data_IF_120987065726
#
_entry.id   IF_120987065726
#
_cell.length_a   1.000
_cell.length_b   1.000
_cell.length_c   1.000
_cell.angle_alpha   90.00
_cell.angle_beta   90.00
_cell.angle_gamma   90.00
#
_symmetry.space_group_name_H-M   'P 1'
#
loop_
_entity.id
_entity.type
_entity.pdbx_description
1 polymer ?
#
# COMPACT_ATOMS: atom_id res chain seq x y z
N UNK A 1 41.12 -11.97 43.37
CA UNK A 1 42.98 -11.97 42.56
C UNK A 1 42.55 -12.94 41.62
N UNK A 2 42.68 -14.00 41.24
CA UNK A 2 42.55 -14.76 40.34
C UNK A 2 41.38 -15.00 39.31
N UNK A 3 40.21 -14.37 39.69
CA UNK A 3 39.35 -14.44 38.59
C UNK A 3 39.14 -12.65 37.83
N UNK A 4 40.04 -11.75 38.75
CA UNK A 4 40.43 -10.46 37.76
C UNK A 4 41.67 -10.50 36.97
N UNK A 5 42.74 -11.50 36.98
CA UNK A 5 43.87 -12.26 36.24
C UNK A 5 43.19 -12.55 35.07
N UNK A 6 42.31 -13.49 35.29
CA UNK A 6 42.08 -14.57 34.16
C UNK A 6 41.02 -13.32 33.25
N UNK A 7 40.47 -12.41 33.77
CA UNK A 7 39.42 -11.47 32.95
C UNK A 7 40.64 -10.64 32.25
N UNK A 8 41.78 -10.10 32.92
CA UNK A 8 42.40 -9.01 31.89
C UNK A 8 43.39 -9.91 30.67
N UNK A 9 43.57 -11.32 31.61
CA UNK A 9 44.64 -11.71 30.44
C UNK A 9 43.41 -12.33 28.95
N UNK A 10 42.04 -12.25 29.32
CA UNK A 10 40.78 -12.54 28.37
C UNK A 10 40.97 -11.11 27.48
N UNK A 11 40.82 -10.20 28.40
CA UNK A 11 41.10 -9.03 26.96
C UNK A 11 41.89 -8.48 26.40
N UNK A 12 43.42 -9.04 27.07
CA UNK A 12 44.39 -8.65 25.88
C UNK A 12 44.64 -9.89 25.45
N UNK A 13 43.50 -10.85 25.03
CA UNK A 13 44.03 -12.24 23.72
C UNK A 13 42.77 -11.43 23.14
N UNK A 14 41.63 -10.65 22.94
CA UNK A 14 40.52 -9.97 22.36
C UNK A 14 41.01 -9.14 21.51
N UNK A 15 41.95 -8.32 21.28
CA UNK A 15 42.88 -7.20 20.81
C UNK A 15 43.13 -8.28 19.12
N UNK A 16 41.90 -7.73 18.30
CA UNK A 16 41.91 -7.46 16.29
C UNK A 16 43.12 -8.67 15.72
N UNK A 17 42.39 -9.75 15.24
CA UNK A 17 42.38 -10.24 14.54
C UNK A 17 41.22 -9.74 13.57
N UNK A 18 41.84 -8.72 12.89
CA UNK A 18 41.30 -8.27 11.60
C UNK A 18 42.08 -8.91 10.23
N UNK A 19 41.77 -9.94 9.89
CA UNK A 19 42.65 -11.03 8.97
C UNK A 19 41.49 -11.21 7.59
N UNK A 20 41.29 -10.02 7.43
CA UNK A 20 41.07 -9.52 5.51
C UNK A 20 41.90 -8.42 6.04
N UNK A 21 42.81 -8.25 4.96
CA UNK A 21 43.72 -7.58 4.57
C UNK A 21 43.85 -7.26 3.10
N UNK A 22 42.91 -6.18 2.52
CA UNK A 22 42.74 -5.12 1.53
C UNK A 22 44.04 -5.16 1.24
N UNK A 23 44.61 -5.58 0.15
CA UNK A 23 46.10 -5.73 -0.37
C UNK A 23 45.91 -5.78 -1.88
N UNK A 24 46.66 -5.59 -2.51
CA UNK A 24 47.63 -6.33 -3.74
C UNK A 24 48.65 -7.21 -3.50
N UNK A 25 49.15 -8.35 -3.71
CA UNK A 25 50.32 -9.19 -3.88
C UNK A 25 51.11 -9.13 -4.76
N UNK A 26 52.45 -8.15 -4.45
CA UNK A 26 53.79 -7.84 -5.27
C UNK A 26 54.76 -9.10 -4.93
N UNK A 27 55.39 -9.45 -5.53
CA UNK A 27 56.70 -10.38 -5.61
C UNK A 27 57.43 -10.13 -6.79
N UNK A 28 58.89 -9.53 -6.45
CA UNK A 28 59.91 -9.50 -7.22
C UNK A 28 61.10 -9.58 -6.80
N UNK A 29 62.36 -9.92 -7.58
CA UNK A 29 63.58 -10.26 -7.60
C UNK A 29 64.66 -9.00 -7.71
N UNK A 30 65.40 -8.52 -6.56
CA UNK A 30 66.37 -7.15 -6.84
C UNK A 30 67.53 -7.78 -7.82
N UNK A 31 67.36 -7.24 -8.44
CA UNK A 31 69.04 -7.34 -8.80
C UNK A 31 70.25 -6.01 -8.47
N UNK A 32 71.65 -6.76 -8.13
CA UNK A 32 72.31 -5.76 -7.95
C UNK A 32 72.86 -4.91 -9.01
N UNK A 33 72.67 -3.44 -8.59
CA UNK A 33 72.78 -2.56 -10.17
C UNK A 33 74.02 -2.72 -9.73
N UNK A 34 75.03 -2.91 -8.64
CA UNK A 34 76.85 -2.40 -8.95
C UNK A 34 77.28 -3.71 -9.68
N UNK A 35 78.09 -3.34 -10.36
CA UNK A 35 79.18 -4.88 -11.16
C UNK A 35 79.92 -5.24 -9.92
N UNK A 36 79.51 -6.57 -9.61
CA UNK A 36 80.28 -7.54 -8.38
C UNK A 36 81.92 -7.66 -9.07
N UNK A 37 83.16 -6.92 -8.77
CA UNK A 37 84.26 -7.12 -8.60
C UNK A 37 85.04 -8.85 -8.47
N UNK A 38 85.27 -9.91 -9.58
CA UNK A 38 85.65 -10.74 -8.58
C UNK A 38 87.32 -11.13 -9.51
N UNK A 39 87.81 -11.92 -9.38
CA UNK A 39 89.27 -12.09 -9.48
C UNK A 39 89.39 -12.80 -10.95
N UNK A 40 89.58 -11.92 -11.97
CA UNK A 40 89.61 -12.33 -13.15
C UNK A 40 88.19 -11.58 -14.32
N UNK A 41 86.52 -11.60 -14.08
CA UNK A 41 86.31 -11.18 -15.00
C UNK A 41 84.91 -9.90 -13.74
N UNK A 42 84.25 -9.12 -14.26
CA UNK A 42 83.35 -8.64 -13.66
C UNK A 42 81.96 -8.84 -14.05
N UNK A 43 81.21 -9.44 -12.79
CA UNK A 43 79.82 -9.89 -12.97
C UNK A 43 79.02 -8.94 -12.86
N UNK A 44 78.16 -8.80 -13.91
CA UNK A 44 76.69 -7.94 -13.33
C UNK A 44 75.15 -8.43 -13.43
N UNK A 45 74.56 -8.19 -12.68
CA UNK A 45 73.02 -8.95 -13.12
C UNK A 45 73.15 -10.24 -11.49
N UNK A 46 73.73 -10.04 -10.93
CA UNK A 46 73.66 -11.00 -9.84
C UNK A 46 72.13 -10.45 -8.75
N UNK A 47 72.33 -11.49 -8.13
CA UNK A 47 70.82 -11.19 -7.18
C UNK A 47 71.36 -10.27 -6.12
N UNK A 48 70.62 -9.71 -5.36
CA UNK A 48 71.04 -8.47 -3.93
C UNK A 48 70.29 -9.45 -2.52
N UNK A 49 70.75 -10.52 -2.48
CA UNK A 49 70.70 -11.50 -1.47
C UNK A 49 70.54 -10.31 0.47
N UNK A 50 69.67 -10.67 0.96
CA UNK A 50 69.75 -10.22 2.42
C UNK A 50 69.80 -8.80 2.94
N UNK A 51 69.76 -7.94 1.59
CA UNK A 51 70.13 -6.32 1.87
C UNK A 51 68.64 -5.86 2.18
N UNK A 52 68.48 -4.96 3.36
CA UNK A 52 67.90 -4.07 3.81
C UNK A 52 67.70 -2.81 2.28
N UNK A 53 66.21 -2.63 2.57
CA UNK A 53 65.30 -1.51 1.18
C UNK A 53 64.13 -0.86 1.62
N UNK A 54 64.26 0.17 1.04
CA UNK A 54 62.62 0.58 0.80
C UNK A 54 62.12 0.77 -0.20
N UNK A 55 60.82 0.07 -0.61
CA UNK A 55 59.97 -0.27 -2.27
C UNK A 55 59.21 1.33 -1.69
N UNK A 56 58.99 2.04 -2.90
CA UNK A 56 57.21 2.75 -2.80
C UNK A 56 56.57 2.64 -3.90
N UNK A 57 55.19 2.10 -3.66
CA UNK A 57 54.32 1.83 -4.78
C UNK A 57 53.43 2.80 -4.67
N UNK A 58 53.43 3.38 -6.26
CA UNK A 58 52.75 4.70 -6.38
C UNK A 58 51.28 3.70 -7.58
N UNK A 59 50.29 4.09 -7.60
CA UNK A 59 49.21 3.79 -8.53
C UNK A 59 48.65 5.35 -8.71
N UNK A 60 48.56 5.18 -10.23
CA UNK A 60 48.12 6.12 -11.11
C UNK A 60 46.80 6.11 -11.99
N UNK A 61 46.30 7.22 -12.03
CA UNK A 61 45.43 6.87 -13.08
C UNK A 61 45.48 7.70 -14.20
N UNK A 62 44.84 7.27 -15.63
CA UNK A 62 45.20 7.96 -16.72
C UNK A 62 45.84 8.52 -17.13
N UNK A 63 45.36 9.96 -16.24
CA UNK A 63 46.12 11.60 -16.46
C UNK A 63 47.89 11.75 -16.15
N UNK A 64 47.93 10.21 -15.24
CA UNK A 64 49.13 10.43 -14.61
C UNK A 64 49.17 11.13 -13.07
N UNK A 65 47.84 11.48 -12.53
CA UNK A 65 47.70 11.82 -10.98
C UNK A 65 47.84 10.58 -10.52
N UNK A 66 48.74 11.04 -9.13
CA UNK A 66 48.63 9.89 -7.92
C UNK A 66 47.44 9.65 -7.35
N UNK A 67 47.07 8.47 -7.17
CA UNK A 67 45.55 8.07 -6.73
C UNK A 67 45.61 7.65 -5.45
N UNK A 68 46.87 6.77 -4.92
CA UNK A 68 47.77 6.24 -3.66
C UNK A 68 49.07 6.29 -3.63
N UNK A 69 49.69 6.31 -2.81
CA UNK A 69 51.54 6.09 -2.89
C UNK A 69 51.69 5.73 -1.32
N UNK A 70 52.51 4.66 -0.76
CA UNK A 70 52.38 3.76 -0.42
C UNK A 70 54.62 3.31 0.16
N UNK A 71 54.95 3.28 1.17
CA UNK A 71 56.45 2.95 1.25
C UNK A 71 56.39 2.37 2.16
N UNK A 72 56.89 0.98 2.20
CA UNK A 72 57.59 -0.28 2.56
C UNK A 72 59.07 -0.59 3.04
N UNK A 73 59.46 -0.97 4.61
CA UNK A 73 60.45 -1.04 4.68
C UNK A 73 60.89 -2.42 4.70
N UNK A 74 61.79 -3.12 4.17
CA UNK A 74 61.67 -4.58 3.95
C UNK A 74 63.58 -5.06 3.51
N UNK A 75 63.49 -5.98 3.61
CA UNK A 75 65.04 -6.96 3.10
C UNK A 75 64.39 -8.08 2.14
N UNK A 76 65.50 -8.09 1.53
CA UNK A 76 65.30 -9.16 0.35
C UNK A 76 66.03 -10.23 1.26
N UNK A 77 65.35 -11.57 0.48
CA UNK A 77 65.39 -12.95 0.97
C UNK A 77 66.98 -13.83 0.43
N UNK A 78 67.18 -14.84 1.03
CA UNK A 78 68.86 -15.07 0.14
C UNK A 78 68.80 -15.29 -1.20
N UNK A 79 67.64 -15.08 -1.69
CA UNK A 79 67.42 -15.35 -3.46
C UNK A 79 67.34 -13.74 -4.21
N UNK A 80 66.92 -13.19 -3.24
CA UNK A 80 67.55 -11.63 -3.51
C UNK A 80 65.88 -11.03 -3.63
N UNK A 81 64.53 -12.38 -3.44
CA UNK A 81 64.01 -11.77 -3.91
C UNK A 81 62.58 -11.08 -2.53
N UNK A 82 62.01 -9.59 -2.88
CA UNK A 82 60.95 -9.28 -1.85
C UNK A 82 59.77 -10.25 -2.07
N UNK A 83 58.42 -10.39 -1.18
CA UNK A 83 57.00 -10.28 -1.01
C UNK A 83 56.26 -9.42 -0.19
N UNK A 84 55.66 -7.93 -0.48
CA UNK A 84 54.80 -7.26 0.01
C UNK A 84 53.53 -7.52 -0.30
N UNK A 85 52.75 -6.70 0.77
CA UNK A 85 51.14 -6.66 0.10
C UNK A 85 51.27 -4.84 0.23
N UNK A 86 50.63 -4.92 -1.00
CA UNK A 86 50.12 -3.16 -1.30
C UNK A 86 49.38 -2.91 -0.96
N UNK A 87 49.28 -1.59 -0.19
CA UNK A 87 47.98 -1.70 0.51
C UNK A 87 48.35 -1.58 2.22
N UNK A 88 49.24 -2.27 2.48
CA UNK A 88 49.73 -2.67 4.04
C UNK A 88 51.17 -2.24 4.22
N UNK A 89 51.34 -0.95 3.64
CA UNK A 89 52.45 -0.15 3.92
C UNK A 89 52.51 0.81 4.64
N UNK A 90 53.09 1.81 4.55
CA UNK A 90 52.97 3.47 5.36
C UNK A 90 52.48 4.12 4.02
N UNK A 91 51.40 4.71 4.12
CA UNK A 91 50.61 5.52 3.07
C UNK A 91 51.67 6.82 3.46
N UNK A 92 51.72 7.70 2.10
CA UNK A 92 52.78 8.78 1.51
C UNK A 92 51.31 9.59 1.06
N UNK A 93 50.46 9.47 0.01
CA UNK A 93 49.38 9.72 -0.36
C UNK A 93 48.63 8.69 -0.74
N UNK A 94 47.04 9.25 -0.62
CA UNK A 94 45.75 8.65 -0.89
C UNK A 94 45.40 7.60 0.51
N UNK A 95 44.16 6.83 0.40
CA UNK A 95 44.27 5.98 0.94
C UNK A 95 44.17 4.63 -0.20
N UNK A 96 44.51 3.38 0.20
CA UNK A 96 44.39 2.14 -0.49
C UNK A 96 43.23 1.39 -1.22
N UNK A 97 41.95 2.00 0.41
CA UNK A 97 40.39 1.86 0.19
C UNK A 97 39.57 2.55 -0.66
N UNK A 98 40.50 3.54 -0.68
CA UNK A 98 39.86 4.84 -1.46
C UNK A 98 40.07 4.78 -2.39
N UNK A 99 40.28 4.46 -3.48
CA UNK A 99 40.94 4.25 -4.90
C UNK A 99 39.86 3.59 -5.66
N UNK A 100 39.44 4.05 -6.64
CA UNK A 100 38.00 4.50 -7.69
C UNK A 100 38.63 3.62 -8.75
N UNK A 101 38.10 2.70 -8.77
CA UNK A 101 37.91 1.12 -9.50
C UNK A 101 37.17 1.42 -10.80
N UNK A 102 37.10 2.09 -11.15
CA UNK A 102 35.87 3.15 -12.62
C UNK A 102 35.65 2.01 -13.85
N UNK A 103 36.99 1.10 -14.08
CA UNK A 103 37.16 0.62 -15.23
C UNK A 103 38.26 1.44 -16.39
N UNK A 104 38.63 2.57 -15.56
CA UNK A 104 39.36 3.15 -16.63
C UNK A 104 41.05 2.81 -15.94
N UNK A 105 42.08 3.27 -16.99
CA UNK A 105 43.25 2.65 -16.94
C UNK A 105 43.94 2.85 -15.59
N UNK A 106 44.86 2.12 -15.22
CA UNK A 106 45.47 2.81 -13.97
C UNK A 106 47.06 2.51 -14.31
N UNK A 107 48.09 2.85 -13.69
CA UNK A 107 49.15 2.09 -13.87
C UNK A 107 50.24 2.06 -12.03
N UNK A 108 50.26 0.99 -11.87
CA UNK A 108 51.47 0.34 -11.03
C UNK A 108 52.71 0.98 -11.05
N UNK A 109 53.43 2.05 -10.54
CA UNK A 109 54.86 2.58 -10.66
C UNK A 109 55.12 1.89 -9.29
N UNK A 110 56.20 1.05 -9.25
CA UNK A 110 57.35 0.75 -8.02
C UNK A 110 58.88 1.38 -8.46
N UNK A 111 59.20 1.54 -6.93
CA UNK A 111 60.19 2.02 -6.83
C UNK A 111 61.05 1.88 -5.59
N UNK A 112 62.54 1.71 -6.14
CA UNK A 112 63.25 1.13 -5.23
C UNK A 112 64.30 2.01 -4.06
N UNK A 113 64.68 2.26 -3.36
CA UNK A 113 65.85 2.94 -2.91
C UNK A 113 66.94 2.19 -1.56
N UNK A 114 67.56 2.15 -2.42
CA UNK A 114 69.14 1.36 -1.98
C UNK A 114 70.31 1.96 -2.06
N UNK A 115 70.48 3.33 -2.17
CA UNK A 115 71.70 4.23 -2.20
C UNK A 115 71.26 5.77 -1.84
N UNK A 116 70.07 5.79 -1.10
CA UNK A 116 69.05 6.77 -0.33
C UNK A 116 68.07 7.44 -1.68
N UNK A 117 67.93 7.44 -2.43
CA UNK A 117 67.02 7.77 -3.64
C UNK A 117 66.06 6.66 -4.15
N UNK A 118 64.62 7.23 -3.90
CA UNK A 118 63.76 5.77 -4.92
C UNK A 118 64.43 6.27 -6.33
N UNK A 119 64.95 5.10 -6.84
CA UNK A 119 65.00 4.47 -8.66
C UNK A 119 63.16 3.53 -8.97
N UNK A 120 63.13 4.12 -10.50
CA UNK A 120 62.03 2.81 -10.80
C UNK A 120 62.71 1.65 -11.28
N UNK A 121 61.67 1.24 -10.73
CA UNK A 121 62.23 -0.54 -11.07
C UNK A 121 60.50 -1.24 -11.65
N UNK A 122 59.78 -0.40 -11.76
CA UNK A 122 58.65 -1.17 -13.21
C UNK A 122 57.74 -0.06 -13.27
N UNK A 123 57.20 0.27 -14.32
CA UNK A 123 55.50 1.21 -14.74
C UNK A 123 55.25 0.08 -14.90
N UNK A 124 54.05 -0.53 -14.90
CA UNK A 124 52.84 -1.51 -15.43
C UNK A 124 51.71 -0.97 -15.18
N UNK A 125 51.15 -1.25 -16.35
CA UNK A 125 49.58 -0.79 -16.50
C UNK A 125 48.94 -2.02 -15.74
N UNK A 126 48.21 -1.45 -14.56
CA UNK A 126 46.71 -2.75 -13.89
C UNK A 126 46.07 -3.13 -14.97
N UNK A 127 45.97 -4.18 -15.34
CA UNK A 127 44.75 -4.75 -15.83
C UNK A 127 43.79 -5.19 -15.41
N UNK A 128 42.36 -4.83 -15.67
CA UNK A 128 40.62 -5.48 -15.21
C UNK A 128 41.42 -6.22 -14.07
N UNK A 129 40.79 -5.95 -12.55
CA UNK A 129 40.44 -6.56 -11.49
C UNK A 129 39.31 -6.94 -11.06
N UNK A 130 38.72 -8.17 -11.20
CA UNK A 130 37.46 -8.06 -11.74
C UNK A 130 36.36 -8.20 -10.28
N UNK A 131 37.23 -7.63 -9.10
CA UNK A 131 36.17 -7.68 -7.87
C UNK A 131 35.17 -6.19 -8.06
N UNK A 132 35.07 -5.23 -8.99
CA UNK A 132 34.30 -4.49 -8.44
C UNK A 132 32.81 -4.34 -9.24
N UNK A 133 32.57 -6.08 -9.65
CA UNK A 133 31.25 -5.93 -9.63
C UNK A 133 30.33 -5.96 -8.98
N UNK A 134 30.78 -5.74 -7.60
CA UNK A 134 29.76 -6.37 -6.35
C UNK A 134 30.39 -5.06 -4.95
N UNK A 135 30.03 -3.73 -5.60
CA UNK A 135 30.31 -2.92 -4.21
C UNK A 135 28.79 -2.90 -3.76
N UNK A 136 28.31 -2.74 -2.86
CA UNK A 136 27.46 -2.06 -2.26
C UNK A 136 27.42 -0.64 -2.41
N UNK A 137 26.26 -0.15 -2.92
CA UNK A 137 26.46 1.42 -2.93
C UNK A 137 25.88 1.85 -1.47
N UNK A 138 26.41 2.40 -0.64
CA UNK A 138 26.59 3.17 0.63
C UNK A 138 26.45 4.54 0.44
N UNK A 139 25.05 5.07 0.73
CA UNK A 139 24.88 6.54 0.63
C UNK A 139 24.44 6.91 2.06
N UNK A 140 25.43 7.39 2.89
CA UNK A 140 25.31 7.69 4.08
C UNK A 140 24.39 9.33 4.74
N UNK A 141 23.85 9.56 3.37
CA UNK A 141 23.51 10.66 3.04
C UNK A 141 22.23 10.91 1.82
N UNK A 142 22.16 12.12 1.25
CA UNK A 142 21.22 12.05 0.10
C UNK A 142 22.03 11.70 -0.67
N UNK A 143 20.94 10.84 -2.00
CA UNK A 143 21.10 10.13 -2.75
C UNK A 143 20.49 11.58 -4.52
N UNK A 144 21.09 12.12 -5.03
CA UNK A 144 20.52 12.79 -5.91
C UNK A 144 21.33 11.72 -7.75
N UNK A 145 20.01 11.59 -8.24
CA UNK A 145 20.57 10.88 -9.43
C UNK A 145 19.39 11.43 -10.69
N UNK A 146 20.03 12.15 -11.50
CA UNK A 146 19.17 12.66 -12.11
C UNK A 146 18.74 11.93 -13.56
N UNK A 147 19.01 10.80 -13.48
CA UNK A 147 18.53 10.29 -14.64
C UNK A 147 17.87 8.90 -14.07
N UNK A 148 17.24 8.08 -14.80
CA UNK A 148 16.32 6.46 -14.73
C UNK A 148 17.36 5.67 -13.92
N UNK A 149 16.47 4.92 -12.93
CA UNK A 149 16.97 4.30 -11.86
C UNK A 149 15.96 2.90 -12.24
N UNK A 150 16.87 1.72 -12.24
CA UNK A 150 16.36 0.57 -12.24
C UNK A 150 17.14 -0.08 -11.36
N UNK A 151 15.67 -0.87 -10.66
CA UNK A 151 16.05 -1.87 -9.20
C UNK A 151 15.49 -3.56 -9.78
N UNK A 152 16.50 -3.98 -10.09
CA UNK A 152 16.71 -5.52 -10.30
C UNK A 152 15.18 -6.45 -9.58
N UNK A 153 15.91 -6.07 -8.11
CA UNK A 153 15.40 -6.50 -6.75
C UNK A 153 14.45 -5.42 -5.91
N UNK A 154 13.64 -5.75 -4.66
CA UNK A 154 13.15 -5.09 -3.76
C UNK A 154 13.36 -3.42 -3.61
N UNK A 155 12.95 -2.87 -3.37
CA UNK A 155 12.97 -1.64 -2.89
C UNK A 155 12.21 -0.85 -1.52
N UNK A 156 12.56 -0.90 -0.61
CA UNK A 156 12.31 -0.34 1.04
C UNK A 156 12.91 0.54 0.93
N UNK A 157 12.09 2.15 1.70
CA UNK A 157 12.02 2.91 1.88
C UNK A 157 11.45 3.51 3.39
N UNK A 158 12.39 3.17 4.08
CA UNK A 158 11.71 3.43 5.82
C UNK A 158 10.87 5.30 6.30
N UNK A 159 11.06 6.21 4.99
CA UNK A 159 11.40 7.48 5.14
C UNK A 159 10.20 7.70 4.05
N UNK A 160 9.56 8.92 4.17
CA UNK A 160 8.31 9.55 3.07
C UNK A 160 8.95 9.50 1.89
N UNK A 161 7.86 8.56 1.23
CA UNK A 161 8.02 8.69 -0.62
C UNK A 161 6.98 9.94 -1.44
N UNK A 162 8.05 10.95 -1.85
CA UNK A 162 6.87 11.60 -3.20
C UNK A 162 7.04 11.74 -4.70
N UNK A 163 6.42 11.12 -4.93
CA UNK A 163 5.79 10.80 -6.76
C UNK A 163 4.79 11.73 -7.17
N UNK A 164 5.99 12.56 -7.89
CA UNK A 164 5.45 13.29 -8.77
C UNK A 164 5.11 13.42 -10.17
N UNK A 165 4.88 12.04 -10.60
CA UNK A 165 3.93 11.19 -11.64
C UNK A 165 3.66 9.93 -11.05
N UNK A 166 3.03 8.79 -12.56
CA UNK A 166 2.29 8.01 -12.64
C UNK A 166 3.24 6.80 -11.61
N UNK A 167 2.25 6.15 -10.58
CA UNK A 167 2.70 4.65 -9.98
C UNK A 167 1.73 3.98 -10.88
N UNK A 168 2.72 2.75 -11.16
CA UNK A 168 1.78 1.92 -12.17
C UNK A 168 2.16 0.50 -11.01
N UNK A 169 1.37 -0.16 -9.91
CA UNK A 169 1.77 -1.77 -9.60
C UNK A 169 1.10 -3.01 -11.03
N UNK A 170 2.21 -3.17 -11.41
CA UNK A 170 1.55 -4.41 -12.20
C UNK A 170 1.25 -5.86 -11.59
N UNK A 171 1.42 -6.68 -12.86
CA UNK A 171 1.34 -8.26 -12.25
C UNK A 171 0.03 -8.56 -11.35
N UNK A 172 -1.11 -7.45 -11.35
CA UNK A 172 -1.89 -7.87 -10.12
C UNK A 172 -1.39 -8.07 -8.76
N UNK A 173 -0.29 -7.69 -8.64
CA UNK A 173 0.74 -7.28 -7.44
C UNK A 173 -0.60 -6.45 -6.43
N UNK A 174 -0.64 -7.01 -5.05
CA UNK A 174 -1.30 -6.11 -3.96
C UNK A 174 -0.54 -4.62 -3.62
N UNK A 175 -1.57 -3.77 -3.01
CA UNK A 175 -1.22 -2.64 -2.42
C UNK A 175 -2.04 -2.23 -1.36
N UNK A 176 -0.93 -1.94 -0.37
CA UNK A 176 -1.35 -2.03 1.14
C UNK A 176 -1.34 -1.19 1.46
N UNK A 177 -2.25 -0.30 1.74
CA UNK A 177 -2.21 1.22 1.98
C UNK A 177 -2.99 1.28 3.41
N UNK A 178 -2.44 1.18 4.67
CA UNK A 178 -2.86 1.08 6.00
C UNK A 178 -2.83 2.19 6.42
N UNK A 179 -3.16 3.67 6.11
CA UNK A 179 -2.81 5.37 6.17
C UNK A 179 -4.23 5.46 5.75
N UNK A 180 -4.55 7.16 5.90
CA UNK A 180 -5.08 7.61 5.28
C UNK A 180 -5.03 7.69 3.41
N UNK A 181 -6.23 7.12 3.02
CA UNK A 181 -5.90 8.18 1.27
C UNK A 181 -6.87 8.77 0.82
N UNK A 182 -6.41 9.91 0.75
CA UNK A 182 -6.79 10.75 0.11
C UNK A 182 -6.67 11.17 -1.83
N UNK A 183 -8.19 10.99 -2.28
CA UNK A 183 -8.04 11.11 -3.49
C UNK A 183 -8.54 12.32 -4.16
N UNK A 184 -7.47 12.99 -4.65
CA UNK A 184 -8.88 14.35 -5.56
C UNK A 184 -8.96 14.00 -6.55
N UNK A 185 -8.55 13.36 -7.59
CA UNK A 185 -9.20 12.94 -8.21
C UNK A 185 -10.48 11.60 -8.54
N UNK A 186 -10.71 11.20 -9.98
CA UNK A 186 -11.43 9.75 -10.34
C UNK A 186 -10.91 8.76 -9.68
N UNK A 187 -12.10 8.21 -8.84
CA UNK A 187 -11.37 6.29 -8.68
C UNK A 187 -12.27 5.73 -9.62
N UNK A 188 -11.56 4.72 -9.80
CA UNK A 188 -12.28 3.40 -10.72
C UNK A 188 -11.66 1.96 -10.36
N UNK A 189 -12.82 1.42 -9.80
CA UNK A 189 -12.07 -0.11 -9.52
C UNK A 189 -13.26 -1.08 -10.08
N UNK A 190 -12.05 -1.46 -10.47
CA UNK A 190 -13.03 -2.75 -11.81
C UNK A 190 -13.08 -4.32 -11.20
N UNK A 191 -13.00 -4.70 -10.16
CA UNK A 191 -12.92 -5.77 -9.16
C UNK A 191 -13.99 -5.17 -7.89
N UNK A 192 -14.86 -5.85 -6.93
CA UNK A 192 -15.51 -5.75 -5.90
C UNK A 192 -14.50 -4.68 -4.97
N UNK A 193 -15.44 -4.00 -4.22
CA UNK A 193 -15.21 -2.81 -3.16
C UNK A 193 -15.61 -3.36 -1.81
N UNK A 194 -14.86 -3.68 -0.68
CA UNK A 194 -15.35 -3.87 0.72
C UNK A 194 -15.04 -2.53 1.61
N UNK A 195 -16.22 -2.31 2.18
CA UNK A 195 -15.36 -1.25 2.97
C UNK A 195 -16.13 -1.78 4.57
N UNK A 196 -14.84 -1.90 4.86
CA UNK A 196 -14.96 -2.96 6.49
C UNK A 196 -14.44 -1.90 7.47
N UNK A 197 -15.01 -1.04 7.76
CA UNK A 197 -15.52 0.26 9.14
C UNK A 197 -16.22 0.22 10.01
N UNK A 198 -16.62 0.43 11.11
CA UNK A 198 -17.11 0.84 12.04
C UNK A 198 -17.63 2.33 12.04
N UNK A 199 -17.83 2.70 10.91
CA UNK A 199 -17.72 4.40 10.84
C UNK A 199 -19.02 4.54 9.59
N UNK A 200 -19.51 5.72 9.58
CA UNK A 200 -20.20 6.35 8.43
C UNK A 200 -19.49 5.94 7.36
N UNK A 201 -19.90 5.67 6.20
CA UNK A 201 -19.19 5.93 4.53
C UNK A 201 -20.67 7.02 3.69
N UNK A 202 -19.97 8.46 3.73
CA UNK A 202 -20.00 9.58 3.16
C UNK A 202 -20.36 9.12 1.26
N UNK A 203 -21.44 9.32 0.76
CA UNK A 203 -21.07 9.55 -0.65
C UNK A 203 -22.39 10.51 -1.15
N UNK A 204 -21.66 11.91 -1.00
CA UNK A 204 -22.11 13.15 -1.51
C UNK A 204 -23.03 13.51 -2.84
N UNK A 205 -22.08 12.72 -3.47
CA UNK A 205 -22.86 12.67 -4.78
C UNK A 205 -23.85 11.81 -5.71
N UNK A 206 -24.11 11.66 -6.86
CA UNK A 206 -25.07 11.08 -7.18
C UNK A 206 -24.46 9.30 -6.97
N UNK A 207 -25.15 8.58 -6.53
CA UNK A 207 -25.31 6.94 -6.19
C UNK A 207 -26.15 6.45 -7.42
N UNK A 208 -25.75 5.84 -8.49
CA UNK A 208 -26.39 4.98 -9.32
C UNK A 208 -25.88 3.55 -9.33
N UNK A 209 -26.73 2.64 -8.80
CA UNK A 209 -26.30 0.77 -8.82
C UNK A 209 -27.34 0.45 -9.44
N UNK A 210 -26.92 0.27 -10.55
CA UNK A 210 -27.17 -0.90 -11.96
C UNK A 210 -27.74 -2.22 -11.19
N UNK A 211 -27.25 -2.76 -10.27
CA UNK A 211 -27.66 -4.24 -9.66
C UNK A 211 -28.46 -4.20 -8.86
N UNK A 212 -29.10 -5.22 -7.94
CA UNK A 212 -29.36 -5.11 -6.81
C UNK A 212 -28.82 -4.44 -5.49
N UNK A 213 -29.86 -3.65 -4.26
CA UNK A 213 -29.23 -3.19 -3.39
C UNK A 213 -29.64 -3.80 -2.11
N UNK A 214 -28.89 -4.22 -1.43
CA UNK A 214 -29.36 -4.93 -0.22
C UNK A 214 -29.22 -3.65 1.24
N UNK A 215 -29.62 -3.67 1.78
CA UNK A 215 -29.43 -2.97 2.97
C UNK A 215 -30.18 -3.32 4.51
N UNK A 216 -29.88 -3.89 5.06
CA UNK A 216 -29.59 -4.65 6.52
C UNK A 216 -30.59 -3.89 7.55
N UNK A 217 -30.53 -2.73 7.36
CA UNK A 217 -30.76 -1.82 8.46
C UNK A 217 -32.11 -0.90 7.90
N UNK A 218 -31.94 0.45 8.66
CA UNK A 218 -32.76 1.57 8.39
C UNK A 218 -32.59 2.27 7.00
N UNK A 219 -33.56 2.72 6.23
CA UNK A 219 -33.24 3.25 4.91
C UNK A 219 -34.05 4.77 5.63
N UNK A 220 -33.57 6.18 5.41
CA UNK A 220 -34.15 7.19 5.52
C UNK A 220 -33.73 7.77 4.10
N UNK A 221 -35.12 8.25 3.59
CA UNK A 221 -34.54 9.30 2.41
C UNK A 221 -35.72 10.79 2.79
N UNK A 222 -34.94 11.80 2.73
CA UNK A 222 -35.30 13.18 3.22
C UNK A 222 -36.54 13.79 1.53
N UNK A 223 -35.63 12.99 0.56
CA UNK A 223 -36.49 13.10 -0.74
C UNK A 223 -37.28 12.60 -0.94
N UNK A 224 -37.74 12.76 -2.47
CA UNK A 224 -38.92 12.19 -3.37
C UNK A 224 -38.23 10.43 -3.62
N UNK A 225 -38.95 9.17 -3.21
CA UNK A 225 -38.99 8.18 -3.95
C UNK A 225 -39.89 7.08 -4.96
N UNK A 226 -39.14 7.52 -5.98
CA UNK A 226 -40.08 6.66 -7.07
C UNK A 226 -39.73 5.08 -7.21
N UNK A 227 -40.48 4.51 -7.10
CA UNK A 227 -40.62 2.58 -7.56
C UNK A 227 -41.22 2.80 -8.65
N UNK A 228 -40.54 2.24 -10.02
CA UNK A 228 -41.25 1.91 -11.22
C UNK A 228 -41.56 0.70 -10.92
N UNK A 229 -41.66 -0.39 -10.75
CA UNK A 229 -42.42 -1.81 -10.25
C UNK A 229 -42.69 -1.72 -8.73
N UNK A 230 -42.67 -3.10 -8.45
CA UNK A 230 -43.87 -3.49 -7.22
C UNK A 230 -43.22 -2.86 -5.84
N UNK A 231 -43.69 -2.22 -4.85
CA UNK A 231 -43.16 -2.04 -3.74
C UNK A 231 -44.00 -3.29 -2.71
N UNK A 232 -43.09 -4.24 -2.43
CA UNK A 232 -43.16 -5.49 -1.06
C UNK A 232 -43.11 -4.84 0.41
N UNK A 233 -43.69 -4.51 1.33
CA UNK A 233 -43.40 -4.41 2.62
C UNK A 233 -43.76 -5.39 3.39
N UNK A 234 -42.85 -6.06 4.07
CA UNK A 234 -42.88 -7.38 5.12
C UNK A 234 -42.75 -6.54 6.43
N UNK A 235 -42.86 -7.48 7.22
CA UNK A 235 -42.68 -7.07 8.65
C UNK A 235 -44.31 -6.97 9.52
N UNK A 236 -44.55 -7.31 10.60
CA UNK A 236 -45.68 -7.06 11.42
C UNK A 236 -45.83 -5.06 11.57
N UNK A 237 -44.81 -4.67 11.53
CA UNK A 237 -44.82 -2.78 11.72
C UNK A 237 -45.75 -1.93 11.31
N UNK A 238 -46.20 -1.33 11.75
CA UNK A 238 -47.02 -0.15 11.04
C UNK A 238 -46.35 0.75 9.59
N UNK A 239 -47.08 0.75 8.58
CA UNK A 239 -46.64 1.66 7.57
C UNK A 239 -48.02 2.73 7.67
N UNK A 240 -46.95 4.15 7.84
CA UNK A 240 -47.76 5.09 8.01
C UNK A 240 -47.56 5.99 6.93
N UNK A 241 -48.52 6.83 6.25
CA UNK A 241 -48.44 7.58 5.45
C UNK A 241 -49.51 8.74 5.83
N UNK A 242 -48.89 9.94 5.63
CA UNK A 242 -49.09 11.27 6.48
C UNK A 242 -49.68 12.01 5.54
N UNK A 243 -49.36 12.07 4.17
CA UNK A 243 -49.66 13.07 2.93
C UNK A 243 -50.74 12.55 2.55
N UNK A 244 -50.94 12.90 1.44
CA UNK A 244 -52.24 12.45 0.68
C UNK A 244 -51.75 10.98 -0.27
N UNK A 245 -52.85 9.72 -0.11
CA UNK A 245 -52.80 8.58 -0.90
C UNK A 245 -53.79 8.63 -1.90
N UNK A 246 -53.31 8.44 -3.32
CA UNK A 246 -54.11 7.94 -4.50
C UNK A 246 -53.59 6.22 -4.46
N UNK A 247 -54.47 5.86 -5.44
CA UNK A 247 -54.84 4.73 -5.33
C UNK A 247 -55.51 3.77 -6.92
N UNK A 248 -54.62 4.35 -8.25
CA UNK A 248 -55.68 3.93 -9.40
C UNK A 248 -55.89 2.45 -9.72
N UNK A 249 -55.42 1.86 -8.81
CA UNK A 249 -55.85 0.34 -8.88
C UNK A 249 -56.21 -0.57 -7.94
N UNK A 250 -56.82 -1.29 -7.84
CA UNK A 250 -57.82 -1.89 -6.92
C UNK A 250 -57.16 -1.86 -5.33
N UNK A 251 -57.44 -2.11 -4.16
CA UNK A 251 -57.23 -2.09 -3.29
C UNK A 251 -57.66 -2.87 -2.29
N UNK A 252 -56.77 -4.21 -1.77
CA UNK A 252 -57.54 -4.87 -0.93
C UNK A 252 -57.18 -4.52 0.53
N UNK A 253 -58.11 -4.91 1.20
CA UNK A 253 -57.64 -4.75 2.96
C UNK A 253 -58.83 -6.05 3.60
N UNK A 254 -57.77 -7.18 3.82
CA UNK A 254 -58.08 -8.04 4.47
C UNK A 254 -58.12 -8.11 5.77
N UNK A 255 -58.18 -7.18 7.10
CA UNK A 255 -58.82 -6.80 7.89
C UNK A 255 -59.30 -5.58 8.14
N UNK A 256 -59.30 -5.27 9.62
CA UNK A 256 -60.28 -4.05 9.96
C UNK A 256 -59.82 -3.21 8.71
N UNK A 257 -61.23 -2.00 8.64
CA UNK A 257 -60.67 -0.65 7.88
C UNK A 257 -61.54 0.59 9.24
N UNK A 258 -60.73 0.94 9.30
CA UNK A 258 -61.33 2.53 10.33
C UNK A 258 -60.57 3.17 9.74
N UNK A 259 -62.27 4.30 9.43
CA UNK A 259 -62.20 5.25 8.47
C UNK A 259 -62.76 6.50 9.06
N UNK A 260 -61.62 7.19 10.12
CA UNK A 260 -61.56 8.45 10.82
C UNK A 260 -61.26 9.85 10.04
N UNK A 261 -62.58 10.03 9.31
CA UNK A 261 -62.57 11.32 8.58
C UNK A 261 -63.44 12.58 9.15
N UNK A 262 -63.27 13.85 8.69
CA UNK A 262 -63.98 14.67 9.36
C UNK A 262 -65.09 15.66 8.18
N UNK A 263 -64.97 14.81 7.29
CA UNK A 263 -65.63 14.81 5.64
C UNK A 263 -66.61 13.40 5.92
N UNK A 264 -67.59 13.33 4.49
CA UNK A 264 -68.12 12.41 4.04
C UNK A 264 -67.50 10.93 3.37
N UNK A 265 -67.77 9.82 3.72
CA UNK A 265 -67.36 8.89 2.81
C UNK A 265 -67.49 9.52 1.61
N UNK A 266 -67.29 8.91 0.27
CA UNK A 266 -67.84 9.17 -1.29
C UNK A 266 -67.36 7.86 -1.32
N UNK A 267 -68.49 6.95 -1.86
CA UNK A 267 -68.18 5.60 -2.71
C UNK A 267 -69.39 5.70 -3.38
N UNK A 268 -68.76 6.07 -5.37
CA UNK A 268 -69.57 6.13 -6.16
C UNK A 268 -69.83 4.48 -7.31
N UNK A 269 -69.14 3.71 -6.62
CA UNK A 269 -69.67 2.74 -7.05
C UNK A 269 -70.79 2.06 -5.85
N UNK A 270 -70.69 0.43 -6.08
CA UNK A 270 -71.68 -0.43 -5.46
C UNK A 270 -71.28 -0.73 -4.34
N UNK A 271 -71.86 -0.61 -3.43
CA UNK A 271 -71.44 -1.09 -2.03
C UNK A 271 -72.24 -2.69 -1.49
N UNK A 272 -71.22 -3.23 -1.37
CA UNK A 272 -71.77 -4.51 -0.95
C UNK A 272 -71.20 -4.92 0.32
N UNK A 273 -71.92 -4.76 1.53
CA UNK A 273 -71.38 -5.64 2.67
C UNK A 273 -72.44 -7.36 2.63
N UNK A 274 -71.32 -7.62 3.38
CA UNK A 274 -71.34 -9.04 3.68
C UNK A 274 -71.84 -9.36 5.15
N UNK A 275 -71.64 -8.57 5.63
CA UNK A 275 -71.89 -8.62 7.54
C UNK A 275 -73.45 -7.56 7.78
N UNK A 276 -73.72 -7.30 8.86
CA UNK A 276 -74.66 -6.20 9.20
C UNK A 276 -73.87 -4.75 9.03
N UNK A 277 -74.80 -3.95 8.80
CA UNK A 277 -74.39 -2.81 8.41
C UNK A 277 -75.13 -2.08 10.01
N UNK A 278 -74.42 -1.05 10.61
CA UNK A 278 -75.04 -0.40 11.42
C UNK A 278 -74.80 0.87 11.11
N UNK A 279 -75.89 2.19 11.45
CA UNK A 279 -75.43 3.68 11.21
C UNK A 279 -76.14 4.35 12.18
N UNK A 280 -75.24 5.08 12.87
CA UNK A 280 -74.94 5.86 14.30
C UNK A 280 -76.55 7.07 13.93
N UNK A 281 -76.46 8.08 12.41
CA UNK A 281 -77.23 8.75 11.75
C UNK A 281 -78.19 8.16 10.81
N UNK A 282 -78.84 9.18 10.48
CA UNK A 282 -80.32 8.86 9.27
C UNK A 282 -79.56 8.54 8.26
N UNK A 283 -80.22 7.32 7.58
CA UNK A 283 -80.21 6.81 6.45
C UNK A 283 -81.19 7.54 5.28
N UNK A 284 -80.57 8.32 4.34
CA UNK A 284 -81.18 9.32 3.10
C UNK A 284 -80.81 7.65 1.90
N UNK A 285 -82.52 7.30 1.36
CA UNK A 285 -81.91 6.61 0.23
C UNK A 285 -82.96 7.01 -0.94
N UNK A 286 -82.40 7.60 -1.87
CA UNK A 286 -83.02 8.36 -2.78
C UNK A 286 -83.30 7.42 -4.07
N UNK A 287 -82.52 6.19 -4.20
CA UNK A 287 -82.94 4.90 -4.98
C UNK A 287 -84.35 3.97 -4.62
N UNK A 288 -84.90 2.74 -5.09
CA UNK A 288 -85.43 1.87 -4.57
C UNK A 288 -84.70 0.91 -3.64
N UNK A 289 -85.46 0.98 -2.23
CA UNK A 289 -84.81 0.06 -0.95
C UNK A 289 -85.85 -1.01 -1.68
N UNK A 290 -84.89 -2.27 -1.40
CA UNK A 290 -85.41 -3.71 -1.26
C UNK A 290 -85.00 -4.59 -0.30
N UNK A 291 -85.54 -5.04 0.91
CA UNK A 291 -85.16 -5.90 1.90
C UNK A 291 -86.45 -6.93 1.44
N UNK A 292 -85.15 -8.49 1.51
CA UNK A 292 -85.46 -9.60 1.27
C UNK A 292 -85.96 -10.57 2.78
N UNK A 293 -85.82 -9.74 3.44
CA UNK A 293 -86.22 -10.48 5.01
C UNK A 293 -87.02 -9.46 5.89
N UNK A 294 -87.03 -9.57 6.95
CA UNK A 294 -87.91 -9.03 8.15
C UNK A 294 -87.53 -7.36 8.03
N UNK A 295 -88.49 -6.35 7.88
CA UNK A 295 -88.05 -4.74 8.10
C UNK A 295 -88.65 -4.96 9.72
N UNK A 296 -87.61 -4.99 11.03
CA UNK A 296 -88.11 -4.04 12.14
C UNK A 296 -88.03 -2.45 12.69
N UNK A 297 -89.16 -1.62 12.73
CA UNK A 297 -88.92 -0.59 13.06
C UNK A 297 -89.43 -0.33 14.61
N UNK A 298 -87.92 0.52 14.90
CA UNK A 298 -88.48 0.18 16.56
C UNK A 298 -88.61 1.79 17.26
N UNK A 299 -88.97 2.50 16.70
CA UNK A 299 -89.14 4.51 16.59
C UNK A 299 -90.15 4.71 17.82
N UNK A 300 -89.62 5.80 18.72
CA UNK A 300 -90.36 6.19 19.68
C UNK A 300 -91.49 7.31 18.79
N UNK A 301 -91.50 7.36 17.31
CA UNK A 301 -92.38 8.27 16.97
C UNK A 301 -93.04 7.54 15.80
N UNK A 302 -94.12 8.34 15.60
CA UNK A 302 -94.85 7.24 14.17
C UNK A 302 -93.86 7.26 13.16
N UNK A 303 -94.30 5.89 12.31
CA UNK A 303 -93.47 5.85 10.86
C UNK A 303 -94.65 6.56 10.02
N UNK A 304 -93.99 7.38 9.17
CA UNK A 304 -94.44 8.07 8.61
C UNK A 304 -94.51 7.14 6.72
N UNK A 305 -95.82 6.91 5.98
CA UNK A 305 -95.39 6.21 4.85
C UNK A 305 -96.59 7.46 4.22
N UNK A 306 -95.84 8.17 3.19
CA UNK A 306 -97.05 9.09 2.26
C UNK A 306 -97.37 8.19 0.83
N UNK A 307 -96.92 7.27 0.93
CA UNK A 307 -96.96 6.54 -0.58
C UNK A 307 -97.89 5.66 -0.23
N UNK A 308 -98.56 4.80 -1.28
CA UNK A 308 -99.31 3.17 -1.04
C UNK A 308 -98.83 2.13 -0.41
N UNK A 309 -98.94 2.05 0.56
CA UNK A 309 -98.67 0.29 1.39
C UNK A 309 -99.67 -0.27 1.01
N UNK A 310 -98.86 -1.48 -0.05
CA UNK A 310 -99.24 -3.10 -0.20
C UNK A 310 -99.27 -3.69 0.50
N UNK A 311 -99.85 -4.40 1.06
CA UNK A 311 -99.98 -5.83 1.80
C UNK A 311 -100.34 -6.95 1.87
N UNK A 312 -99.93 -8.06 1.09
CA UNK A 312 -100.40 -9.25 0.38
C UNK A 312 -100.67 -10.46 1.75
N UNK A 313 -100.10 -9.95 2.67
CA UNK A 313 -100.15 -10.99 3.72
C UNK A 313 -101.16 -10.09 5.30
N UNK A 314 -101.47 -11.04 6.12
CA UNK A 314 -102.07 -10.54 7.68
C UNK A 314 -101.40 -9.43 8.31
N UNK A 315 -101.84 -8.24 8.08
CA UNK A 315 -101.65 -6.74 8.94
C UNK A 315 -101.80 -6.90 10.49
N UNK A 316 -100.90 -6.69 10.98
CA UNK A 316 -101.91 -6.24 12.69
C UNK A 316 -101.39 -4.99 13.24
N UNK A 317 -102.03 -4.17 12.86
CA UNK A 317 -102.30 -2.50 13.35
C UNK A 317 -102.65 -2.81 14.82
N UNK A 318 -101.97 -2.52 16.02
CA UNK A 318 -101.82 -2.39 17.50
C UNK A 318 -102.04 -1.06 17.67
N UNK A 319 -102.99 -0.49 18.27
CA UNK A 319 -102.94 0.79 18.78
C UNK A 319 -101.99 0.98 20.47
N UNK A 320 -101.43 1.42 20.94
CA UNK A 320 -100.46 1.42 22.05
C UNK A 320 -101.86 2.58 22.30
#
# INVERSE_FOLDING_TARGET
MKKLLLFAVILFVSTNLLAQTDGMSYQAVIINPNVQELPGENVSGNILPNKALSVRFTITNSSGSIDYQETHATSTDAYGMINLMIGQGNPSSGSFTEIVWDGNRKDLKVEINLDGNYNELSNQSLTFIPYAYHRDLIASGDLSIGGKIDFEGDLNVDGITNLNNTLSVNNKSASDLTGTLNVGGKTTLNESLTVANDSSTNLSGELTVDGASILNNTLSVSGETSIANNLKVTGQSQTELSGTLTVDGETNLNSTLNVNNGSPVNLSGDLKIGGALVLDNDLVVNGKTILNDELSVNNQSPTLLTGTLNVDGTSILNNT
#
